data_IF_287630767752
#
_entry.id   IF_287630767752
#
_cell.length_a   1.000
_cell.length_b   1.000
_cell.length_c   1.000
_cell.angle_alpha   90.00
_cell.angle_beta   90.00
_cell.angle_gamma   90.00
#
_symmetry.space_group_name_H-M   'P 1'
#
loop_
_entity.id
_entity.type
_entity.pdbx_description
1 polymer ?
#
# COMPACT_ATOMS: atom_id res chain seq x y z
N UNK A 1 -15.88 -2.72 34.27
CA UNK A 1 -16.33 -2.71 35.60
C UNK A 1 -17.90 -2.77 35.57
N UNK A 2 -17.61 -1.77 34.89
CA UNK A 2 -19.91 -1.09 34.37
C UNK A 2 -20.48 -2.04 33.96
N UNK A 3 -19.76 -2.95 32.87
CA UNK A 3 -20.84 -4.08 31.94
C UNK A 3 -21.67 -4.52 32.86
N UNK A 4 -21.03 -5.42 33.86
CA UNK A 4 -21.44 -6.36 34.93
C UNK A 4 -22.36 -5.96 35.72
N UNK A 5 -22.57 -4.49 35.99
CA UNK A 5 -23.42 -3.56 36.85
C UNK A 5 -24.85 -3.00 36.06
N UNK A 6 -24.96 -2.57 35.24
CA UNK A 6 -26.12 -2.90 34.24
C UNK A 6 -26.92 -4.15 33.79
N UNK A 7 -25.77 -5.53 34.08
CA UNK A 7 -26.57 -6.61 33.70
C UNK A 7 -27.47 -7.28 34.98
N UNK A 8 -26.51 -6.99 36.18
CA UNK A 8 -27.17 -7.11 37.61
C UNK A 8 -28.20 -6.62 37.89
N UNK A 9 -27.80 -5.40 37.86
CA UNK A 9 -29.16 -4.42 38.19
C UNK A 9 -30.78 -4.72 37.38
N UNK A 10 -31.21 -5.59 36.42
CA UNK A 10 -32.05 -6.31 35.58
C UNK A 10 -32.31 -7.21 36.18
N UNK A 11 -31.87 -7.91 36.52
CA UNK A 11 -31.78 -9.70 37.19
C UNK A 11 -32.36 -9.72 38.29
N UNK A 12 -31.87 -8.76 39.69
CA UNK A 12 -31.90 -8.61 41.09
C UNK A 12 -32.75 -7.84 41.85
N UNK A 13 -33.94 -6.91 40.64
CA UNK A 13 -34.70 -6.18 40.86
C UNK A 13 -34.14 -4.76 41.75
N UNK A 14 -32.67 -4.91 41.61
CA UNK A 14 -32.48 -3.56 42.64
C UNK A 14 -33.09 -2.03 42.20
N UNK A 15 -33.00 -1.55 42.38
CA UNK A 15 -33.17 -0.06 41.94
C UNK A 15 -32.05 0.59 41.28
N UNK A 16 -32.11 1.46 40.76
CA UNK A 16 -31.11 2.75 40.21
C UNK A 16 -30.48 3.42 41.50
N UNK A 17 -31.07 3.68 42.87
CA UNK A 17 -30.98 4.41 43.59
C UNK A 17 -30.38 3.91 44.57
N UNK A 18 -30.60 2.60 44.73
CA UNK A 18 -29.76 1.54 45.58
C UNK A 18 -28.33 1.02 45.37
N UNK A 19 -28.52 1.07 43.88
CA UNK A 19 -27.29 0.56 43.29
C UNK A 19 -26.29 2.14 43.63
N UNK A 20 -26.54 3.08 43.01
CA UNK A 20 -26.01 4.29 43.67
C UNK A 20 -25.24 5.01 44.72
N UNK A 21 -26.31 4.63 45.61
CA UNK A 21 -25.75 4.61 47.39
C UNK A 21 -24.80 3.42 47.35
N UNK A 22 -24.97 2.14 47.11
CA UNK A 22 -24.32 1.36 47.50
C UNK A 22 -22.60 1.19 46.63
N UNK A 23 -22.56 2.09 45.58
CA UNK A 23 -21.08 2.60 44.55
C UNK A 23 -20.69 3.75 45.36
N UNK A 24 -21.42 4.53 45.85
CA UNK A 24 -21.05 6.10 46.50
C UNK A 24 -20.91 7.17 45.19
N UNK A 25 -21.62 6.78 44.54
CA UNK A 25 -21.89 7.82 43.16
C UNK A 25 -23.47 8.51 43.36
N UNK A 26 -23.80 9.87 42.55
CA UNK A 26 -25.15 10.17 42.17
C UNK A 26 -26.22 9.30 41.11
N UNK A 27 -27.00 9.34 41.04
CA UNK A 27 -27.83 8.95 40.03
C UNK A 27 -27.38 10.09 39.11
N UNK A 28 -26.92 11.72 39.05
CA UNK A 28 -26.81 12.51 38.03
C UNK A 28 -25.78 11.65 36.77
N UNK A 29 -24.49 11.53 38.26
CA UNK A 29 -23.50 10.89 37.49
C UNK A 29 -23.39 9.27 36.77
N UNK A 30 -24.43 8.84 37.34
CA UNK A 30 -24.91 7.32 36.90
C UNK A 30 -25.23 7.69 35.14
N UNK A 31 -26.67 8.76 35.30
CA UNK A 31 -27.20 8.69 33.76
C UNK A 31 -26.09 9.26 33.02
N UNK A 32 -25.13 9.97 33.38
CA UNK A 32 -23.97 10.89 32.65
C UNK A 32 -23.35 9.99 32.02
N UNK A 33 -22.71 9.10 33.19
CA UNK A 33 -21.48 8.10 32.76
C UNK A 33 -22.22 7.23 31.36
N UNK A 34 -23.69 6.40 31.89
CA UNK A 34 -24.65 6.08 30.67
C UNK A 34 -24.38 6.31 29.26
N UNK A 35 -25.08 7.76 29.29
CA UNK A 35 -24.89 8.59 27.90
C UNK A 35 -24.14 8.45 27.44
N UNK A 36 -22.82 8.70 28.34
CA UNK A 36 -21.25 8.53 27.72
C UNK A 36 -21.16 7.08 26.91
N UNK A 37 -21.40 6.31 27.94
CA UNK A 37 -21.06 4.72 27.34
C UNK A 37 -22.10 4.73 25.45
N UNK A 38 -22.73 5.11 25.77
CA UNK A 38 -24.10 4.65 24.21
C UNK A 38 -23.46 5.22 23.74
N UNK A 39 -22.92 6.60 23.88
CA UNK A 39 -22.40 7.45 22.35
C UNK A 39 -20.91 6.28 21.89
N UNK A 40 -20.16 6.41 23.16
CA UNK A 40 -18.37 5.90 22.64
C UNK A 40 -19.34 4.23 22.15
N UNK A 41 -20.53 3.82 21.99
CA UNK A 41 -20.74 2.44 21.42
C UNK A 41 -21.03 2.42 20.01
N UNK A 42 -21.81 3.92 20.25
CA UNK A 42 -22.38 4.13 18.23
C UNK A 42 -20.99 4.97 18.32
N UNK A 43 -20.14 5.43 18.54
CA UNK A 43 -19.35 5.81 17.87
C UNK A 43 -18.15 5.02 17.28
N UNK A 44 -17.46 3.83 18.02
CA UNK A 44 -17.12 2.73 17.99
C UNK A 44 -17.59 2.09 16.99
N UNK A 45 -18.57 1.64 16.87
CA UNK A 45 -19.77 0.81 15.56
C UNK A 45 -19.31 1.71 14.35
N UNK A 46 -19.23 2.73 14.39
CA UNK A 46 -19.17 3.55 13.44
C UNK A 46 -17.86 3.64 12.51
N UNK A 47 -17.09 3.51 13.63
CA UNK A 47 -15.83 3.68 13.56
C UNK A 47 -15.43 2.31 12.59
N UNK A 48 -15.61 0.96 13.11
CA UNK A 48 -15.45 -0.55 12.81
C UNK A 48 -16.19 -0.58 11.05
N UNK A 49 -17.22 -0.17 11.25
CA UNK A 49 -17.94 -0.35 9.82
C UNK A 49 -16.51 0.53 8.90
N UNK A 50 -16.57 2.06 9.01
CA UNK A 50 -15.72 2.84 8.15
C UNK A 50 -14.47 1.92 7.45
N UNK A 51 -13.60 1.49 8.75
CA UNK A 51 -12.55 0.27 8.78
C UNK A 51 -13.02 -0.79 7.83
N UNK A 52 -13.92 -1.63 7.79
CA UNK A 52 -14.41 -2.28 7.03
C UNK A 52 -14.95 -2.33 5.16
N UNK A 53 -15.13 -0.94 5.68
CA UNK A 53 -15.50 -0.54 4.24
C UNK A 53 -14.09 -0.02 3.44
N UNK A 54 -13.00 0.49 4.01
CA UNK A 54 -11.87 0.78 3.66
C UNK A 54 -11.38 -0.50 3.84
N UNK A 55 -11.71 -1.55 3.64
CA UNK A 55 -10.82 -3.07 3.68
C UNK A 55 -11.07 -3.81 2.81
N UNK A 56 -12.22 -3.57 1.80
CA UNK A 56 -12.82 -4.13 1.49
C UNK A 56 -11.92 -3.50 -0.05
N UNK A 57 -11.88 -2.49 -0.21
CA UNK A 57 -10.70 -2.00 -1.27
C UNK A 57 -8.91 -2.34 -0.73
N UNK A 58 -8.70 -1.81 0.32
CA UNK A 58 -7.31 -1.93 0.35
C UNK A 58 -7.43 -3.15 2.11
N UNK A 59 -7.55 -4.59 1.17
CA UNK A 59 -6.96 -5.86 2.67
C UNK A 59 -6.88 -5.48 3.73
N UNK A 60 -5.35 -5.17 3.72
CA UNK A 60 -4.25 -5.01 4.85
C UNK A 60 -3.42 -3.86 5.02
N UNK A 61 -3.90 -2.85 4.77
CA UNK A 61 -3.84 -1.56 4.61
C UNK A 61 -3.24 -1.21 6.17
N UNK A 62 -2.14 -0.86 6.62
CA UNK A 62 -2.10 -0.65 7.68
C UNK A 62 -2.49 0.05 8.51
N UNK A 63 -2.50 0.16 9.88
CA UNK A 63 -3.72 1.15 11.09
C UNK A 63 -3.57 2.49 11.04
N UNK A 64 -1.75 2.86 10.62
CA UNK A 64 -1.95 4.48 10.75
C UNK A 64 -1.90 5.02 9.47
N UNK A 65 -2.27 4.19 8.17
CA UNK A 65 -2.63 4.48 6.84
C UNK A 65 -4.31 4.99 6.90
N UNK A 66 -5.02 3.96 7.54
CA UNK A 66 -6.07 3.59 7.47
C UNK A 66 -7.07 4.79 8.22
N UNK A 67 -6.32 4.87 9.85
CA UNK A 67 -6.24 6.25 10.53
C UNK A 67 -6.56 7.33 9.53
N UNK A 68 -5.17 7.80 8.97
CA UNK A 68 -5.15 8.75 8.32
C UNK A 68 -5.92 9.25 7.24
N UNK A 69 -7.02 7.83 6.36
CA UNK A 69 -7.75 7.94 5.70
C UNK A 69 -9.15 7.66 5.95
N UNK A 70 -9.74 7.54 7.26
CA UNK A 70 -10.78 7.86 7.59
C UNK A 70 -11.03 9.26 8.55
N UNK A 71 -9.78 9.91 8.56
CA UNK A 71 -9.87 11.39 9.27
C UNK A 71 -11.11 12.29 8.87
N UNK A 72 -11.58 12.15 7.33
CA UNK A 72 -12.46 13.30 6.96
C UNK A 72 -13.99 12.64 7.55
N UNK A 73 -13.83 11.48 6.80
CA UNK A 73 -15.44 10.73 7.21
C UNK A 73 -15.86 10.85 8.92
N UNK A 74 -14.70 10.94 10.23
CA UNK A 74 -15.13 11.18 11.43
C UNK A 74 -15.47 12.36 11.69
N UNK A 75 -14.50 13.29 11.08
CA UNK A 75 -14.39 14.62 11.35
C UNK A 75 -15.88 14.75 11.04
N UNK A 76 -16.33 14.37 9.68
CA UNK A 76 -18.36 14.54 9.26
C UNK A 76 -19.02 14.24 10.11
N UNK A 77 -18.57 13.02 10.52
CA UNK A 77 -19.66 12.37 11.87
C UNK A 77 -19.54 12.85 13.13
N UNK A 78 -18.57 13.84 13.52
CA UNK A 78 -18.37 14.61 14.71
C UNK A 78 -17.87 13.33 15.85
N UNK A 79 -16.87 12.53 15.37
CA UNK A 79 -16.28 11.57 16.33
C UNK A 79 -14.60 12.35 16.33
N UNK A 80 -14.54 11.73 17.75
CA UNK A 80 -13.23 11.92 17.59
C UNK A 80 -12.74 10.66 18.14
N UNK A 81 -10.95 9.83 17.76
CA UNK A 81 -10.89 9.06 18.21
C UNK A 81 -9.12 8.78 18.26
N UNK A 82 -8.31 8.90 19.54
CA UNK A 82 -7.03 8.98 19.94
C UNK A 82 -6.69 8.19 18.89
N UNK A 83 -5.46 8.02 18.65
CA UNK A 83 -4.52 7.05 18.20
C UNK A 83 -4.43 5.74 19.31
N UNK A 84 -3.96 5.67 20.09
CA UNK A 84 -4.22 4.04 21.03
C UNK A 84 -5.59 4.16 21.10
N UNK A 85 -6.42 4.42 21.29
CA UNK A 85 -7.82 3.84 20.96
C UNK A 85 -8.37 3.20 19.86
N UNK A 86 -7.87 4.08 18.90
CA UNK A 86 -8.11 3.37 17.68
C UNK A 86 -7.36 2.02 17.42
N UNK A 87 -6.04 1.77 17.54
CA UNK A 87 -5.56 0.83 17.48
C UNK A 87 -5.89 -0.37 18.61
N UNK A 88 -6.71 -0.18 20.12
CA UNK A 88 -6.75 -1.07 21.11
C UNK A 88 -8.32 -1.27 19.99
N UNK A 89 -9.24 -0.61 19.66
CA UNK A 89 -10.15 -0.90 18.91
C UNK A 89 -9.98 -2.23 17.43
N UNK A 90 -8.94 -1.27 16.85
CA UNK A 90 -9.01 -2.47 15.90
C UNK A 90 -8.43 -4.25 16.40
N UNK A 91 -7.34 -3.83 17.54
CA UNK A 91 -7.15 -5.37 17.93
C UNK A 91 -8.35 -6.19 19.14
N UNK A 92 -9.16 -5.70 19.62
CA UNK A 92 -10.22 -5.92 19.62
C UNK A 92 -11.17 -6.68 19.21
N UNK A 93 -11.23 -6.38 18.11
CA UNK A 93 -11.78 -6.94 16.85
C UNK A 93 -10.85 -7.59 15.67
N UNK A 94 -9.75 -8.05 16.09
CA UNK A 94 -8.85 -9.03 14.93
C UNK A 94 -8.32 -7.90 13.61
N UNK A 95 -8.85 -6.88 13.89
CA UNK A 95 -8.03 -6.10 13.06
C UNK A 95 -7.23 -5.62 12.83
N UNK A 96 -6.14 -5.87 13.13
CA UNK A 96 -4.33 -5.93 13.21
C UNK A 96 -4.16 -6.53 12.02
N UNK A 97 -3.48 -5.45 11.46
CA UNK A 97 -2.77 -6.73 9.92
C UNK A 97 -1.17 -7.12 10.13
N UNK A 98 -0.75 -8.46 10.57
CA UNK A 98 0.07 -9.37 10.87
C UNK A 98 0.89 -9.06 9.70
N UNK A 99 2.40 -8.83 9.96
CA UNK A 99 3.52 -9.35 8.64
C UNK A 99 3.60 -10.83 8.72
N UNK A 100 3.61 -11.03 7.12
CA UNK A 100 3.87 -12.38 6.65
C UNK A 100 5.18 -11.56 6.47
N UNK A 101 6.20 -13.23 6.62
CA UNK A 101 7.57 -13.26 5.89
C UNK A 101 7.52 -13.24 4.49
N UNK A 102 8.82 -12.50 4.34
CA UNK A 102 9.18 -12.37 3.00
C UNK A 102 9.26 -13.48 2.17
N UNK A 103 8.84 -13.46 0.96
CA UNK A 103 9.38 -14.81 0.45
C UNK A 103 10.67 -14.54 -0.67
N UNK A 104 11.86 -15.79 -1.05
CA UNK A 104 13.01 -16.07 -1.42
C UNK A 104 13.04 -15.21 -2.65
N UNK A 105 14.41 -14.61 -3.10
CA UNK A 105 14.68 -13.54 -3.73
C UNK A 105 15.22 -14.98 -5.34
N UNK A 106 14.70 -14.91 -6.40
CA UNK A 106 14.52 -15.52 -7.64
C UNK A 106 14.96 -14.55 -8.82
N UNK A 107 15.88 -13.82 -9.31
CA UNK A 107 16.90 -13.32 -10.13
C UNK A 107 17.91 -14.44 -10.92
N UNK A 108 17.89 -14.21 -11.84
CA UNK A 108 18.82 -14.91 -12.79
C UNK A 108 19.77 -13.47 -13.32
N UNK A 109 21.04 -13.31 -12.65
CA UNK A 109 22.14 -12.14 -12.97
C UNK A 109 22.74 -12.61 -13.44
N UNK A 110 23.36 -14.04 -13.90
CA UNK A 110 24.49 -14.33 -14.55
C UNK A 110 24.49 -14.32 -16.42
N UNK A 111 24.28 -13.72 -16.76
CA UNK A 111 25.02 -13.10 -18.63
C UNK A 111 25.69 -12.97 -18.74
N UNK A 112 25.52 -12.62 -20.20
CA UNK A 112 26.96 -12.39 -20.98
C UNK A 112 26.66 -10.53 -21.37
N UNK A 113 25.63 -10.15 -21.35
CA UNK A 113 24.63 -9.25 -22.00
C UNK A 113 25.45 -8.43 -21.02
N UNK A 114 24.99 -6.64 -21.88
CA UNK A 114 25.29 -5.58 -21.17
C UNK A 114 25.22 -5.19 -20.06
N UNK A 115 26.00 -4.40 -19.35
CA UNK A 115 25.32 -4.13 -17.88
C UNK A 115 26.51 -2.49 -17.62
N UNK A 116 25.66 -1.76 -17.18
CA UNK A 116 25.25 -0.27 -16.76
C UNK A 116 25.74 0.53 -15.24
N UNK A 117 27.00 1.26 -14.92
CA UNK A 117 26.73 1.70 -13.69
C UNK A 117 25.68 1.91 -13.11
N UNK A 118 25.38 1.95 -11.54
CA UNK A 118 24.78 2.86 -11.16
C UNK A 118 24.59 4.28 -11.04
N UNK A 119 23.56 4.70 -11.37
CA UNK A 119 24.02 6.54 -11.46
C UNK A 119 22.78 7.13 -10.78
N UNK A 120 21.94 6.20 -9.72
CA UNK A 120 21.38 6.82 -8.58
C UNK A 120 22.22 6.97 -7.33
N UNK A 121 23.09 6.02 -7.18
CA UNK A 121 24.08 6.35 -5.77
C UNK A 121 24.51 7.55 -5.48
N UNK A 122 23.88 8.24 -4.14
CA UNK A 122 23.97 9.07 -3.94
C UNK A 122 24.00 10.85 -3.62
N UNK A 123 22.63 10.37 -4.89
CA UNK A 123 21.19 11.25 -5.66
C UNK A 123 20.19 11.61 -4.80
N UNK A 124 19.52 13.13 -4.51
CA UNK A 124 18.49 13.16 -4.25
C UNK A 124 17.95 14.09 -5.39
N UNK A 125 16.60 13.51 -5.46
CA UNK A 125 15.70 14.31 -6.54
C UNK A 125 14.90 15.01 -5.69
N UNK A 126 14.97 15.57 -6.72
CA UNK A 126 13.55 17.22 -6.74
C UNK A 126 12.46 17.54 -6.98
N UNK A 127 12.05 16.66 -7.74
CA UNK A 127 11.18 16.41 -8.42
C UNK A 127 10.65 15.21 -8.97
N UNK A 128 9.63 14.71 -9.88
CA UNK A 128 9.14 13.53 -10.24
C UNK A 128 9.61 13.35 -11.83
N UNK A 129 9.82 12.37 -12.30
CA UNK A 129 9.87 12.22 -13.63
C UNK A 129 11.70 12.74 -13.66
N UNK A 130 12.79 12.26 -12.73
CA UNK A 130 13.99 12.65 -12.89
C UNK A 130 14.91 11.23 -12.86
N UNK A 131 13.93 10.28 -11.75
CA UNK A 131 14.87 8.62 -12.21
C UNK A 131 13.16 7.82 -11.71
N UNK A 132 13.39 6.66 -12.25
CA UNK A 132 12.26 5.55 -12.65
C UNK A 132 13.22 4.42 -12.10
N UNK A 133 12.52 3.42 -11.37
CA UNK A 133 12.84 1.74 -10.96
C UNK A 133 12.34 0.91 -11.33
N UNK A 134 13.02 0.04 -11.93
CA UNK A 134 11.55 -1.10 -12.41
C UNK A 134 12.35 -1.71 -12.13
N UNK A 135 11.17 -3.40 -12.02
CA UNK A 135 11.58 -4.15 -10.72
C UNK A 135 10.74 -5.42 -11.86
N UNK A 136 11.07 -6.83 -12.13
CA UNK A 136 9.95 -7.31 -12.77
C UNK A 136 9.64 -8.87 -11.35
N UNK A 137 8.03 -9.22 -11.22
CA UNK A 137 7.73 -9.97 -10.08
C UNK A 137 6.44 -10.90 -11.07
N UNK A 138 5.86 -12.01 -9.80
CA UNK A 138 4.91 -12.81 -10.86
C UNK A 138 3.98 -12.92 -9.36
N UNK A 139 2.91 -13.35 -10.02
CA UNK A 139 1.62 -13.77 -9.14
C UNK A 139 1.71 -15.13 -9.53
N UNK A 140 0.81 -16.15 -8.71
CA UNK A 140 0.32 -17.18 -8.92
C UNK A 140 -1.20 -17.29 -9.25
N UNK A 141 -1.50 -18.21 -9.79
CA UNK A 141 -2.82 -18.79 -10.41
C UNK A 141 -3.02 -20.63 -10.25
N UNK A 142 -3.86 -21.13 -10.13
CA UNK A 142 -3.97 -22.16 -10.66
C UNK A 142 -3.84 -22.54 -11.88
N UNK A 143 -4.45 -21.86 -12.99
CA UNK A 143 -3.81 -21.72 -14.69
C UNK A 143 -2.32 -21.52 -14.54
N UNK A 144 -1.24 -21.35 -13.67
CA UNK A 144 -0.03 -21.00 -14.09
C UNK A 144 0.73 -19.22 -13.21
N UNK A 145 2.16 -19.21 -13.89
CA UNK A 145 2.05 -17.84 -13.35
C UNK A 145 1.69 -16.65 -14.48
N UNK A 146 1.27 -15.32 -13.63
CA UNK A 146 1.82 -14.48 -14.27
C UNK A 146 2.90 -13.71 -13.68
N UNK A 147 3.63 -12.67 -14.75
CA UNK A 147 4.85 -12.06 -14.70
C UNK A 147 4.42 -10.57 -15.22
N UNK A 148 4.48 -9.45 -13.69
CA UNK A 148 4.26 -8.21 -13.66
C UNK A 148 5.46 -7.57 -14.07
N UNK A 149 5.69 -6.85 -15.22
CA UNK A 149 6.58 -5.99 -14.82
C UNK A 149 6.16 -4.57 -14.55
N UNK A 150 6.80 -3.89 -13.71
CA UNK A 150 6.49 -1.95 -12.49
C UNK A 150 7.57 -1.33 -13.00
N UNK A 151 7.07 -0.12 -13.12
CA UNK A 151 8.07 1.13 -13.47
C UNK A 151 7.70 1.74 -12.34
N UNK A 152 8.49 2.58 -11.47
CA UNK A 152 8.46 3.24 -10.33
C UNK A 152 8.98 4.80 -10.33
N UNK A 153 8.38 6.29 -10.30
CA UNK A 153 8.90 7.17 -10.16
C UNK A 153 9.55 7.06 -8.91
N UNK A 154 10.82 7.67 -8.86
CA UNK A 154 11.67 6.94 -7.43
C UNK A 154 11.12 8.90 -6.25
N UNK A 155 10.86 10.08 -6.94
CA UNK A 155 10.55 10.71 -6.09
C UNK A 155 9.03 10.98 -5.65
N UNK A 156 8.25 10.41 -6.59
CA UNK A 156 6.36 10.75 -6.38
C UNK A 156 6.06 9.10 -5.53
N UNK A 157 6.50 7.96 -6.10
CA UNK A 157 6.64 6.81 -5.63
C UNK A 157 4.96 6.40 -6.37
N UNK A 158 4.77 6.93 -7.38
CA UNK A 158 4.22 6.96 -8.73
C UNK A 158 4.13 5.69 -9.27
N UNK A 159 3.39 4.27 -9.84
CA UNK A 159 3.76 3.14 -11.10
C UNK A 159 3.35 4.08 -12.03
N UNK A 160 4.55 4.60 -12.46
CA UNK A 160 4.24 5.29 -14.21
C UNK A 160 4.28 4.31 -15.17
N UNK A 161 4.48 2.85 -15.24
CA UNK A 161 4.61 2.14 -16.38
C UNK A 161 4.37 1.05 -15.37
N UNK A 162 3.55 0.00 -16.11
CA UNK A 162 3.32 -1.64 -15.43
C UNK A 162 2.89 -2.11 -16.97
N UNK A 163 2.99 -3.67 -16.82
CA UNK A 163 2.49 -4.87 -17.58
C UNK A 163 2.36 -5.91 -16.82
N UNK A 164 1.07 -6.76 -17.54
CA UNK A 164 0.93 -7.98 -17.00
C UNK A 164 0.80 -8.96 -17.83
N UNK A 165 1.73 -9.91 -18.29
CA UNK A 165 2.34 -10.81 -19.20
C UNK A 165 2.27 -12.22 -18.63
N UNK A 166 1.80 -13.17 -19.83
CA UNK A 166 1.72 -14.88 -18.91
C UNK A 166 3.45 -15.31 -19.59
N UNK A 167 4.15 -14.58 -19.82
CA UNK A 167 5.59 -15.28 -20.11
C UNK A 167 6.68 -14.09 -19.56
N UNK A 168 7.60 -14.77 -18.87
CA UNK A 168 9.08 -14.05 -18.44
C UNK A 168 9.28 -13.09 -19.34
N UNK A 169 9.54 -12.77 -20.62
CA UNK A 169 10.24 -12.82 -21.56
C UNK A 169 9.81 -11.15 -21.79
N UNK A 170 11.20 -9.90 -22.34
CA UNK A 170 11.25 -8.92 -22.25
C UNK A 170 10.00 -8.07 -22.94
N UNK A 171 9.22 -8.71 -23.88
CA UNK A 171 8.11 -8.05 -23.90
C UNK A 171 7.13 -7.22 -23.13
N UNK A 172 7.12 -8.22 -21.86
CA UNK A 172 6.21 -7.51 -20.71
C UNK A 172 7.04 -6.29 -20.60
N UNK A 173 8.29 -6.24 -20.09
CA UNK A 173 9.27 -4.70 -19.77
C UNK A 173 9.33 -3.84 -20.83
N UNK A 174 8.74 -4.41 -21.74
CA UNK A 174 9.11 -3.63 -23.26
C UNK A 174 7.38 -2.71 -22.61
N UNK A 175 6.62 -3.43 -22.67
CA UNK A 175 5.17 -2.64 -22.51
C UNK A 175 4.91 -1.95 -21.74
N UNK A 176 5.92 -2.18 -20.15
CA UNK A 176 5.89 -1.58 -19.27
C UNK A 176 6.01 0.04 -19.74
N UNK A 177 7.63 0.11 -20.18
CA UNK A 177 8.20 0.97 -20.54
C UNK A 177 7.17 2.05 -21.88
N UNK A 178 6.79 1.34 -22.71
CA UNK A 178 6.07 1.83 -24.12
C UNK A 178 5.10 2.96 -23.00
N UNK A 179 4.49 1.76 -22.07
CA UNK A 179 3.52 2.92 -20.84
C UNK A 179 4.03 4.19 -20.18
N UNK A 180 5.17 3.91 -19.46
CA UNK A 180 5.24 5.17 -18.71
C UNK A 180 6.12 6.19 -19.85
N UNK A 181 6.81 5.77 -21.38
CA UNK A 181 6.96 6.97 -22.19
C UNK A 181 5.56 7.61 -22.80
N UNK A 182 4.88 7.10 -22.79
CA UNK A 182 4.00 7.56 -23.38
C UNK A 182 3.14 8.52 -22.15
N UNK A 183 3.41 8.25 -20.91
CA UNK A 183 2.71 9.62 -20.22
C UNK A 183 3.75 10.70 -19.70
N UNK A 184 4.98 10.65 -19.98
CA UNK A 184 6.36 11.30 -19.89
C UNK A 184 5.64 12.27 -20.41
N UNK A 185 6.56 13.64 -20.10
CA UNK A 185 5.77 14.79 -20.10
C UNK A 185 7.13 15.20 -21.12
N UNK A 186 7.28 16.01 -21.78
CA UNK A 186 8.10 16.67 -23.52
C UNK A 186 9.24 17.36 -22.21
N UNK A 187 10.12 16.70 -22.97
CA UNK A 187 11.88 17.60 -22.17
C UNK A 187 12.01 16.43 -21.21
N UNK A 188 11.49 15.58 -20.56
CA UNK A 188 11.79 14.72 -19.45
C UNK A 188 13.05 13.36 -19.71
N UNK A 189 13.75 13.48 -18.97
CA UNK A 189 14.74 12.25 -19.63
C UNK A 189 14.83 12.01 -17.75
N UNK A 190 14.29 10.55 -17.16
CA UNK A 190 14.38 10.28 -16.35
C UNK A 190 15.76 9.29 -16.56
N UNK A 191 16.37 8.71 -15.56
CA UNK A 191 17.09 7.63 -15.38
C UNK A 191 16.71 6.50 -14.99
N UNK A 192 16.92 5.59 -16.24
CA UNK A 192 16.11 4.21 -15.91
C UNK A 192 16.57 3.06 -15.11
N UNK A 193 16.03 2.78 -14.20
CA UNK A 193 17.24 2.04 -12.92
C UNK A 193 16.51 0.69 -12.72
N UNK A 194 17.19 -0.32 -12.94
CA UNK A 194 16.95 -1.76 -12.97
C UNK A 194 17.99 -2.74 -12.14
N UNK A 195 17.69 -3.81 -11.83
CA UNK A 195 18.66 -4.68 -11.67
C UNK A 195 19.20 -5.58 -13.19
N UNK A 196 19.66 -6.61 -12.94
CA UNK A 196 20.73 -7.17 -13.78
C UNK A 196 20.08 -7.90 -14.93
N UNK A 197 18.45 -8.16 -14.56
CA UNK A 197 17.71 -9.20 -15.29
C UNK A 197 18.20 -8.95 -16.76
N UNK A 198 18.24 -10.24 -16.82
CA UNK A 198 17.79 -10.64 -18.66
C UNK A 198 16.85 -9.79 -19.52
N UNK A 199 16.33 -9.47 -19.22
CA UNK A 199 14.79 -8.62 -19.97
C UNK A 199 15.66 -7.30 -20.33
N UNK A 200 16.01 -6.47 -19.06
CA UNK A 200 16.56 -5.01 -19.31
C UNK A 200 17.97 -5.01 -19.71
N UNK A 201 18.67 -5.52 -19.66
CA UNK A 201 20.13 -6.24 -20.71
C UNK A 201 19.62 -6.53 -22.22
N UNK A 202 18.26 -7.20 -22.54
CA UNK A 202 18.54 -7.18 -23.64
C UNK A 202 18.37 -5.93 -24.73
N UNK A 203 18.58 -6.14 -25.96
CA UNK A 203 18.96 -5.23 -27.09
C UNK A 203 17.50 -4.17 -27.30
N UNK A 204 16.50 -4.51 -27.43
CA UNK A 204 15.54 -4.03 -27.59
C UNK A 204 15.18 -3.14 -26.64
N UNK A 205 15.29 -3.31 -25.39
CA UNK A 205 15.19 -2.89 -23.60
C UNK A 205 15.93 -1.37 -24.07
N UNK A 206 17.50 -1.91 -24.19
CA UNK A 206 18.65 -0.70 -24.46
C UNK A 206 18.27 0.46 -25.33
N UNK A 207 18.01 -0.34 -26.57
CA UNK A 207 17.55 0.62 -27.63
C UNK A 207 16.25 1.78 -27.59
N UNK A 208 15.58 0.92 -27.02
CA UNK A 208 13.99 1.54 -26.37
C UNK A 208 14.07 2.63 -25.36
N UNK A 209 15.50 2.63 -24.55
CA UNK A 209 15.84 3.74 -23.67
C UNK A 209 16.58 4.88 -24.11
N UNK A 210 17.62 4.13 -25.04
CA UNK A 210 18.63 4.87 -25.89
C UNK A 210 18.03 5.68 -27.03
N UNK A 211 16.87 5.46 -27.34
CA UNK A 211 16.27 6.13 -28.90
C UNK A 211 15.34 7.63 -28.36
N UNK A 212 14.90 7.45 -26.68
CA UNK A 212 14.03 8.33 -26.03
C UNK A 212 14.95 9.22 -25.36
N UNK A 213 16.37 8.74 -25.09
CA UNK A 213 17.72 9.73 -24.86
C UNK A 213 17.59 9.17 -23.53
N UNK A 214 16.97 8.53 -22.61
CA UNK A 214 16.65 8.44 -21.46
C UNK A 214 18.78 7.44 -21.08
N UNK A 215 19.05 7.92 -20.05
CA UNK A 215 20.35 6.98 -19.04
C UNK A 215 20.02 5.92 -18.77
N UNK A 216 20.70 4.77 -18.62
CA UNK A 216 20.57 3.80 -18.39
C UNK A 216 21.62 3.10 -16.86
N UNK A 217 20.63 2.88 -16.04
CA UNK A 217 21.91 2.59 -14.76
C UNK A 217 21.02 1.19 -14.59
N UNK A 218 22.52 0.15 -13.86
CA UNK A 218 21.67 -0.73 -13.24
C UNK A 218 22.14 -1.23 -11.44
N UNK A 219 21.66 -1.87 -10.56
CA UNK A 219 21.93 -2.57 -9.66
C UNK A 219 23.56 -3.19 -9.89
N UNK A 220 24.39 -2.80 -8.70
CA UNK A 220 26.11 -3.41 -9.15
C UNK A 220 26.15 -4.72 -8.18
N UNK A 221 27.62 -4.90 -6.91
CA UNK A 221 27.94 -5.97 -6.71
C UNK A 221 26.95 -6.37 -5.19
N UNK A 222 26.94 -5.13 -4.80
CA UNK A 222 25.83 -5.19 -3.29
C UNK A 222 24.03 -4.66 -3.86
N UNK A 223 23.52 -5.84 -4.47
CA UNK A 223 22.46 -5.96 -5.54
C UNK A 223 20.52 -5.45 -4.59
N UNK A 224 21.03 -6.18 -3.17
CA UNK A 224 19.76 -5.74 -2.46
C UNK A 224 19.46 -4.68 -2.25
N UNK A 225 20.30 -3.62 -1.83
CA UNK A 225 19.97 -2.48 -0.92
C UNK A 225 19.97 -1.25 -2.54
N UNK A 226 20.40 -1.50 -3.79
CA UNK A 226 20.15 -0.67 -4.66
C UNK A 226 18.91 -0.24 -5.51
N UNK A 227 17.80 -1.00 -5.48
CA UNK A 227 16.88 -1.82 -6.18
C UNK A 227 15.55 -1.92 -5.29
N UNK A 228 15.71 -1.18 -4.02
CA UNK A 228 15.01 -1.76 -2.76
C UNK A 228 13.96 -0.53 -2.53
N UNK A 229 13.88 0.13 -3.60
CA UNK A 229 12.31 0.85 -3.81
C UNK A 229 11.86 0.42 -4.45
N UNK A 230 11.88 -0.38 -6.19
CA UNK A 230 11.61 -1.06 -6.54
C UNK A 230 11.05 -2.51 -6.23
N UNK A 231 11.62 -3.40 -5.05
CA UNK A 231 11.11 -4.41 -4.50
C UNK A 231 10.43 -4.11 -3.41
N UNK A 232 10.63 -2.79 -2.64
CA UNK A 232 9.52 -2.43 -1.90
C UNK A 232 7.97 -1.84 -2.09
N UNK A 233 7.90 -1.59 -3.54
CA UNK A 233 6.81 -1.43 -4.10
C UNK A 233 6.13 -3.10 -4.33
N UNK A 234 6.90 -3.73 -4.96
CA UNK A 234 6.12 -4.93 -5.46
C UNK A 234 5.88 -5.53 -4.13
N UNK A 235 6.66 -5.96 -2.44
CA UNK A 235 6.16 -5.89 -1.38
C UNK A 235 5.06 -5.50 -1.45
N UNK A 236 4.55 -4.09 -1.33
CA UNK A 236 3.32 -3.42 -0.72
C UNK A 236 1.91 -4.40 -2.11
N UNK A 237 2.23 -3.99 -2.88
CA UNK A 237 1.21 -4.98 -4.23
C UNK A 237 0.97 -6.11 -3.75
N UNK A 238 1.93 -7.24 -3.06
CA UNK A 238 2.06 -8.64 -2.39
C UNK A 238 1.32 -8.27 -1.49
N UNK A 239 1.42 -7.54 -0.28
CA UNK A 239 1.51 -7.93 1.42
C UNK A 239 0.06 -7.22 1.66
N UNK A 240 -0.02 -5.81 1.00
CA UNK A 240 -1.39 -5.06 1.38
C UNK A 240 -2.86 -5.22 0.36
N UNK A 241 -1.99 -5.94 -0.68
CA UNK A 241 -3.34 -5.83 -1.57
C UNK A 241 -3.45 -7.27 -2.21
N UNK A 242 -2.23 -8.49 -1.31
CA UNK A 242 -2.91 -9.87 -1.32
C UNK A 242 -2.49 -10.25 -2.31
N UNK A 243 -1.85 -9.38 -3.08
CA UNK A 243 -1.19 -10.35 -4.84
C UNK A 243 -0.57 -11.15 -4.76
N UNK A 244 -0.28 -11.66 -3.65
CA UNK A 244 0.88 -13.00 -3.32
C UNK A 244 0.11 -14.30 -2.82
N UNK A 245 -1.61 -14.15 -2.81
CA UNK A 245 -2.40 -15.08 -2.60
C UNK A 245 -1.99 -15.87 -4.10
N UNK A 246 -2.73 -17.13 -4.24
CA UNK A 246 -3.11 -18.25 -5.35
C UNK A 246 -4.46 -17.87 -5.76
N UNK A 247 -4.35 -17.00 -7.34
CA UNK A 247 -5.96 -16.74 -7.83
C UNK A 247 -6.27 -17.93 -8.56
N UNK A 248 -7.35 -17.66 -8.37
CA UNK A 248 -8.15 -18.98 -9.48
C UNK A 248 -8.14 -18.99 -10.96
N UNK A 249 -7.76 -18.15 -11.58
CA UNK A 249 -7.76 -17.55 -13.17
C UNK A 249 -7.00 -16.53 -13.36
N UNK A 250 -5.96 -16.78 -14.51
CA UNK A 250 -5.22 -15.27 -14.92
C UNK A 250 -5.80 -14.17 -14.89
N UNK A 251 -7.29 -14.41 -15.35
CA UNK A 251 -8.05 -13.03 -15.81
C UNK A 251 -8.36 -12.37 -14.37
N UNK A 252 -8.85 -12.90 -13.37
CA UNK A 252 -9.24 -12.58 -11.81
C UNK A 252 -7.74 -12.02 -11.50
N UNK A 253 -6.66 -12.54 -11.27
CA UNK A 253 -5.17 -11.89 -11.53
C UNK A 253 -5.04 -10.78 -11.76
N UNK A 254 -5.29 -10.54 -13.10
CA UNK A 254 -4.77 -9.71 -13.89
C UNK A 254 -5.53 -7.74 -13.55
N UNK A 255 -7.38 -8.28 -13.38
CA UNK A 255 -8.07 -7.61 -12.92
C UNK A 255 -7.61 -7.02 -11.47
N UNK A 256 -7.44 -8.04 -10.44
CA UNK A 256 -7.02 -7.35 -9.30
C UNK A 256 -5.58 -6.79 -9.49
N UNK A 257 -4.82 -6.92 -10.12
CA UNK A 257 -3.59 -6.11 -10.06
C UNK A 257 -3.92 -4.72 -10.62
N UNK A 258 -4.32 -4.80 -11.23
CA UNK A 258 -4.62 -3.51 -12.23
C UNK A 258 -5.64 -2.44 -11.27
N UNK A 259 -6.24 -3.16 -10.70
CA UNK A 259 -7.66 -2.52 -9.16
C UNK A 259 -5.66 -2.04 -8.16
N UNK A 260 -5.06 -2.74 -8.11
CA UNK A 260 -3.93 -2.77 -7.14
C UNK A 260 -3.67 -1.81 -7.21
N UNK A 261 -2.55 -1.32 -8.60
CA UNK A 261 -1.80 -0.05 -9.61
C UNK A 261 -2.79 0.77 -9.21
N UNK A 262 -3.73 0.97 -9.40
CA UNK A 262 -4.86 2.23 -9.27
C UNK A 262 -5.29 3.10 -7.86
N UNK A 263 -5.27 1.79 -7.04
CA UNK A 263 -5.37 1.91 -5.66
C UNK A 263 -4.48 2.22 -4.62
N UNK A 264 -3.08 1.86 -5.22
CA UNK A 264 -1.35 2.23 -4.88
C UNK A 264 -1.47 3.47 -5.08
N UNK A 265 -1.93 3.79 -6.48
CA UNK A 265 -1.50 5.08 -7.03
C UNK A 265 -2.29 6.29 -6.67
N UNK A 266 -3.83 5.88 -6.46
CA UNK A 266 -4.70 6.95 -6.30
C UNK A 266 -5.40 7.40 -4.62
N UNK A 267 -5.67 6.27 -4.05
CA UNK A 267 -6.31 5.70 -2.97
C UNK A 267 -5.02 5.77 -1.79
N UNK A 268 -3.75 5.13 -1.93
CA UNK A 268 -2.76 4.65 -0.74
C UNK A 268 -2.09 5.81 -0.45
N UNK A 269 -2.22 6.23 1.17
CA UNK A 269 -1.39 7.15 1.57
C UNK A 269 -0.26 7.32 1.74
N UNK A 270 0.83 7.56 1.14
CA UNK A 270 2.44 7.07 0.90
C UNK A 270 3.16 7.93 2.61
N UNK A 271 3.47 6.89 3.44
CA UNK A 271 4.35 7.85 5.12
C UNK A 271 5.47 8.60 4.50
N UNK A 272 6.35 8.05 3.53
CA UNK A 272 7.76 9.43 2.70
C UNK A 272 6.84 10.45 1.93
N UNK A 273 5.36 10.30 1.87
CA UNK A 273 5.24 11.71 0.94
C UNK A 273 4.08 12.45 2.09
N UNK A 274 4.28 12.72 3.64
CA UNK A 274 3.37 12.69 4.51
C UNK A 274 2.08 12.09 4.20
N UNK A 275 1.82 11.01 4.08
CA UNK A 275 0.33 10.77 3.69
C UNK A 275 -0.29 10.93 2.41
N UNK A 276 0.39 11.47 2.13
CA UNK A 276 -0.38 12.45 0.18
C UNK A 276 -0.08 10.65 -0.54
N UNK A 277 -1.12 10.96 -1.51
CA UNK A 277 -1.15 9.59 -2.76
C UNK A 277 -0.14 10.13 -3.68
N UNK A 278 0.65 9.09 -4.15
CA UNK A 278 1.83 8.81 -5.09
C UNK A 278 1.28 9.69 -6.51
N UNK A 279 0.05 9.48 -6.95
CA UNK A 279 -0.38 10.53 -7.99
C UNK A 279 -0.45 11.83 -7.98
N UNK A 280 -1.03 12.62 -6.84
CA UNK A 280 -1.09 13.48 -6.60
C UNK A 280 0.22 14.40 -5.77
N UNK A 281 1.58 14.21 -5.75
CA UNK A 281 2.45 13.98 -5.89
C UNK A 281 3.11 14.42 -6.94
N UNK A 282 2.97 13.01 -7.83
CA UNK A 282 3.02 13.06 -9.13
C UNK A 282 2.85 14.76 -10.39
N UNK A 283 1.43 14.84 -10.30
CA UNK A 283 0.91 16.00 -10.53
C UNK A 283 1.40 17.15 -10.38
N UNK A 284 1.84 17.57 -9.64
CA UNK A 284 1.97 18.40 -8.94
C UNK A 284 3.41 19.63 -9.38
N UNK A 285 4.46 18.68 -9.85
CA UNK A 285 5.52 19.27 -10.93
C UNK A 285 5.81 19.12 -12.27
N UNK A 286 4.63 18.07 -12.50
CA UNK A 286 4.83 17.84 -14.19
C UNK A 286 4.59 18.96 -15.03
#
# INVERSE_FOLDING_TARGET
MNKTVDKGAKQAGICIRELCDRVGMSRQNYYAARRLRQRREVDESLILELVRRERRMQPRIGGRKLRHLLQADLAEANVSVGRDRFFELLAEHDLLVVRKPGAPHTTNSRHSLPVFHNLLAGKTWQGPNQAWVSDLTYIRTEEGFLYTALITDVYSRKIVGFHIGDTLEAVGCLRALDLALSELPAGKQPIHHSDRGCQYCCHEYVERLQARGLAISMTEIQHCYENALAERVNGILKQEYEMDRTFRTKVQAKAALEQAVWLYNYRRPHTMLNYRFPADVHAEVA
#
